data_IF_808736004600
#
_entry.id   IF_808736004600
#
_cell.length_a   1.000
_cell.length_b   1.000
_cell.length_c   1.000
_cell.angle_alpha   90.00
_cell.angle_beta   90.00
_cell.angle_gamma   90.00
#
_symmetry.space_group_name_H-M   'P 1'
#
loop_
_entity.id
_entity.type
_entity.pdbx_description
1 polymer ?
#
# COMPACT_ATOMS: atom_id res chain seq x y z
N UNK A 1 5.50 0.71 0.78
CA UNK A 1 4.44 1.83 0.48
C UNK A 1 3.71 1.69 -0.77
N UNK A 2 2.30 2.68 -0.56
CA UNK A 2 1.16 2.39 -1.20
C UNK A 2 1.52 2.86 -2.77
N UNK A 3 2.77 3.71 -2.77
CA UNK A 3 2.88 4.62 -3.87
C UNK A 3 4.56 4.90 -3.63
N UNK A 4 5.30 4.81 -5.08
CA UNK A 4 6.65 4.95 -5.20
C UNK A 4 6.80 5.57 -6.80
N UNK A 5 7.16 7.02 -6.64
CA UNK A 5 7.29 7.51 -7.88
C UNK A 5 8.90 7.91 -7.93
N UNK A 6 9.36 7.21 -9.77
CA UNK A 6 10.95 7.68 -9.76
C UNK A 6 10.08 8.64 -10.47
N UNK A 7 10.74 10.26 -10.32
CA UNK A 7 10.67 11.41 -11.04
C UNK A 7 11.42 11.13 -11.93
N UNK A 8 10.86 11.79 -13.40
CA UNK A 8 11.40 11.69 -14.19
C UNK A 8 11.07 13.36 -15.23
N UNK A 9 12.23 14.35 -15.85
CA UNK A 9 11.30 15.50 -16.37
C UNK A 9 10.74 15.09 -17.66
N UNK A 10 9.41 15.94 -17.92
CA UNK A 10 8.52 16.01 -19.08
C UNK A 10 9.28 16.57 -20.39
N UNK A 11 10.14 17.52 -20.12
CA UNK A 11 11.04 18.12 -21.14
C UNK A 11 12.62 18.01 -20.97
N UNK A 12 13.12 17.94 -22.15
CA UNK A 12 14.88 18.34 -21.69
C UNK A 12 15.33 19.15 -21.52
N UNK A 13 16.35 19.54 -20.91
CA UNK A 13 17.15 20.64 -20.49
C UNK A 13 18.36 20.24 -19.16
N UNK A 14 18.75 21.27 -18.98
CA UNK A 14 19.57 22.37 -17.82
C UNK A 14 18.93 22.36 -16.87
N UNK A 15 19.69 21.81 -15.34
CA UNK A 15 18.99 21.73 -14.47
C UNK A 15 19.43 22.88 -13.70
N UNK A 16 18.26 24.29 -13.80
CA UNK A 16 19.22 25.32 -13.18
C UNK A 16 18.95 25.72 -11.45
N UNK A 17 18.16 24.95 -10.77
CA UNK A 17 17.65 24.85 -9.38
C UNK A 17 17.53 23.61 -8.99
N UNK A 18 17.08 23.23 -7.69
CA UNK A 18 16.59 22.42 -6.54
C UNK A 18 16.21 22.73 -5.55
N UNK A 19 15.03 22.47 -5.22
CA UNK A 19 14.24 23.47 -4.43
C UNK A 19 13.76 22.42 -3.49
N UNK A 20 14.45 21.54 -2.58
CA UNK A 20 14.06 20.66 -1.61
C UNK A 20 15.51 20.41 -1.00
N UNK A 21 15.44 19.83 0.05
CA UNK A 21 15.90 19.26 0.76
C UNK A 21 15.95 17.38 1.01
N UNK A 22 16.85 17.18 0.73
CA UNK A 22 17.29 15.42 0.84
C UNK A 22 16.76 14.61 2.00
N UNK A 23 15.53 13.55 2.05
CA UNK A 23 14.77 13.02 3.19
C UNK A 23 13.61 13.96 2.95
N UNK A 24 13.51 15.07 2.97
CA UNK A 24 12.39 16.05 3.83
C UNK A 24 11.09 15.58 3.23
N UNK A 25 9.88 16.03 3.89
CA UNK A 25 8.76 15.75 2.92
C UNK A 25 7.79 16.52 2.44
N UNK A 26 7.49 16.12 1.26
CA UNK A 26 6.86 16.61 0.28
C UNK A 26 5.71 16.74 -0.07
N UNK A 27 4.99 17.74 -0.63
CA UNK A 27 3.52 17.62 -0.69
C UNK A 27 3.29 17.45 -2.44
N UNK A 28 2.38 17.03 -2.91
CA UNK A 28 1.92 16.96 -3.90
C UNK A 28 1.91 18.71 -4.50
N UNK A 29 2.33 19.02 -5.97
CA UNK A 29 2.14 20.16 -6.06
C UNK A 29 3.71 21.47 -5.70
N UNK A 30 4.26 20.17 -4.88
CA UNK A 30 5.43 21.54 -4.61
C UNK A 30 6.51 21.33 -5.68
N UNK A 31 7.03 22.28 -6.31
CA UNK A 31 8.53 22.47 -6.79
C UNK A 31 9.60 21.98 -6.64
N UNK A 32 10.48 21.03 -7.16
CA UNK A 32 11.10 19.86 -6.82
C UNK A 32 12.52 20.47 -7.23
N UNK A 33 12.32 20.64 -8.83
CA UNK A 33 13.28 20.82 -9.73
C UNK A 33 13.29 22.07 -10.80
N UNK A 34 13.97 22.98 -10.91
CA UNK A 34 13.80 23.78 -12.30
C UNK A 34 14.89 23.71 -13.06
N UNK A 35 14.54 23.88 -14.12
CA UNK A 35 14.74 23.49 -15.57
C UNK A 35 15.44 25.11 -16.39
N UNK A 36 15.95 25.13 -17.21
CA UNK A 36 16.06 26.25 -17.54
C UNK A 36 15.26 26.57 -18.64
N UNK A 37 14.33 27.82 -17.94
CA UNK A 37 13.22 27.44 -19.14
C UNK A 37 13.21 28.96 -20.14
N UNK A 38 14.10 29.44 -20.19
CA UNK A 38 15.03 30.98 -21.46
C UNK A 38 14.42 30.40 -22.51
N UNK A 39 14.62 29.22 -22.89
CA UNK A 39 14.54 28.53 -24.66
C UNK A 39 13.45 28.52 -24.37
N UNK A 40 12.25 27.98 -23.76
CA UNK A 40 10.94 27.30 -23.81
C UNK A 40 10.06 28.94 -24.12
N UNK A 41 10.36 29.70 -22.79
CA UNK A 41 9.78 31.08 -22.96
C UNK A 41 9.82 31.97 -24.38
N UNK A 42 11.03 32.07 -24.80
CA UNK A 42 11.31 32.40 -26.48
C UNK A 42 10.47 31.87 -27.24
N UNK A 43 10.29 30.28 -26.62
CA UNK A 43 9.56 29.71 -28.54
C UNK A 43 7.75 30.54 -27.94
N UNK A 44 7.19 30.48 -26.53
CA UNK A 44 5.99 30.79 -26.24
C UNK A 44 6.16 32.90 -26.54
N UNK A 45 7.41 33.32 -26.21
CA UNK A 45 7.60 34.35 -26.84
C UNK A 45 7.05 34.68 -28.61
N UNK A 46 7.81 33.91 -29.39
CA UNK A 46 7.32 34.16 -31.07
C UNK A 46 6.40 33.35 -31.30
N UNK A 47 6.23 32.23 -31.00
CA UNK A 47 3.98 32.17 -31.05
C UNK A 47 3.53 33.58 -31.00
N UNK A 48 3.28 33.80 -30.23
CA UNK A 48 2.48 34.52 -29.31
C UNK A 48 2.81 36.47 -30.86
N UNK A 49 3.57 36.46 -31.05
CA UNK A 49 3.78 37.31 -31.91
C UNK A 49 3.37 36.81 -33.29
N UNK A 50 3.65 35.67 -33.79
CA UNK A 50 2.64 35.40 -34.74
C UNK A 50 1.12 34.94 -34.52
N UNK A 51 0.64 34.47 -33.61
CA UNK A 51 -0.99 34.89 -33.55
C UNK A 51 -1.40 36.22 -33.89
N UNK A 52 -0.74 37.22 -32.90
CA UNK A 52 -0.76 38.71 -33.28
C UNK A 52 -0.88 38.83 -35.10
N UNK A 53 0.21 38.63 -35.65
CA UNK A 53 -0.03 39.02 -36.68
C UNK A 53 -0.95 37.84 -37.82
N UNK A 54 -1.41 36.60 -37.44
CA UNK A 54 -2.36 35.82 -37.88
C UNK A 54 -3.67 36.52 -37.66
N UNK A 55 -3.72 37.37 -36.22
CA UNK A 55 -4.74 37.88 -36.01
C UNK A 55 -5.11 38.75 -37.33
N UNK A 56 -4.31 39.96 -37.35
CA UNK A 56 -3.92 40.60 -38.14
C UNK A 56 -4.85 41.03 -39.48
N UNK A 57 -4.27 39.45 -39.98
CA UNK A 57 -4.40 38.72 -41.44
C UNK A 57 -5.78 38.29 -41.30
N UNK A 58 -6.51 37.83 -40.32
CA UNK A 58 -7.62 37.27 -39.95
C UNK A 58 -8.75 38.36 -39.87
N UNK A 59 -8.44 39.66 -39.32
CA UNK A 59 -9.61 40.81 -39.77
C UNK A 59 -9.32 41.58 -41.01
N UNK A 60 -8.29 41.32 -41.71
CA UNK A 60 -8.37 41.73 -43.20
C UNK A 60 -9.24 41.24 -43.90
N UNK A 61 -9.12 39.71 -43.67
CA UNK A 61 -9.94 38.69 -44.51
C UNK A 61 -10.97 38.79 -44.11
N UNK A 62 -11.55 38.96 -42.98
CA UNK A 62 -13.08 38.85 -42.66
C UNK A 62 -13.68 40.43 -43.10
N UNK A 63 -12.81 41.62 -43.54
CA UNK A 63 -13.43 42.60 -43.91
C UNK A 63 -13.34 42.47 -45.45
N UNK A 64 -12.36 42.00 -45.84
CA UNK A 64 -12.67 42.03 -47.57
C UNK A 64 -13.88 40.60 -48.21
N UNK A 65 -14.06 39.57 -47.20
CA UNK A 65 -15.27 38.79 -47.05
C UNK A 65 -16.79 39.55 -47.44
N UNK A 66 -17.03 40.19 -46.28
CA UNK A 66 -17.89 41.09 -46.17
C UNK A 66 -17.85 41.72 -46.97
N UNK A 67 -17.13 42.55 -47.64
CA UNK A 67 -16.68 43.43 -48.60
C UNK A 67 -17.42 43.00 -50.48
N UNK A 68 -16.56 41.59 -50.54
CA UNK A 68 -17.28 41.40 -51.00
C UNK A 68 -18.63 40.46 -51.65
N UNK A 69 -19.37 39.67 -50.38
CA UNK A 69 -20.52 39.60 -50.38
C UNK A 69 -21.49 40.83 -50.66
N UNK A 70 -21.15 42.09 -50.25
CA UNK A 70 -22.50 43.04 -50.48
C UNK A 70 -21.82 43.21 -51.50
N UNK A 71 -21.10 43.39 -52.38
CA UNK A 71 -20.45 44.31 -54.00
C UNK A 71 -21.11 42.41 -55.04
N UNK A 72 -21.33 41.14 -54.48
CA UNK A 72 -22.18 39.90 -55.42
C UNK A 72 -23.80 40.14 -55.14
N UNK A 73 -24.22 40.86 -53.80
CA UNK A 73 -25.94 40.73 -53.98
C UNK A 73 -26.28 42.45 -54.85
N UNK A 74 -25.26 43.46 -54.60
CA UNK A 74 -25.07 44.14 -56.07
C UNK A 74 -25.06 43.71 -57.61
N UNK A 75 -24.50 42.88 -57.85
CA UNK A 75 -23.97 42.24 -59.07
C UNK A 75 -22.85 42.71 -59.62
N UNK A 76 -21.98 43.32 -58.32
CA UNK A 76 -21.06 43.87 -58.77
C UNK A 76 -19.62 43.58 -58.96
N UNK A 77 -19.52 41.82 -58.58
CA UNK A 77 -18.57 40.93 -58.77
C UNK A 77 -19.13 39.73 -58.94
N UNK A 78 -18.00 38.77 -59.77
CA UNK A 78 -18.90 37.29 -60.07
C UNK A 78 -19.24 36.84 -58.94
N UNK A 79 -19.86 35.34 -58.66
CA UNK A 79 -19.66 34.50 -57.44
C UNK A 79 -17.94 34.00 -57.50
N UNK A 80 -17.29 33.31 -58.27
CA UNK A 80 -15.90 33.14 -58.11
C UNK A 80 -15.48 33.65 -57.24
N UNK A 81 -15.34 34.98 -57.47
CA UNK A 81 -14.52 35.82 -56.72
C UNK A 81 -15.08 36.17 -55.47
N UNK A 82 -16.24 36.48 -55.13
CA UNK A 82 -16.68 36.15 -53.62
C UNK A 82 -16.13 34.91 -53.19
N UNK A 83 -16.37 33.73 -53.48
CA UNK A 83 -15.92 32.53 -53.50
C UNK A 83 -14.62 32.51 -52.92
N UNK A 84 -13.64 33.01 -53.85
CA UNK A 84 -12.76 33.12 -53.37
C UNK A 84 -12.05 33.65 -51.98
N UNK A 85 -12.59 34.76 -51.88
CA UNK A 85 -12.59 35.49 -50.92
C UNK A 85 -13.16 34.56 -49.49
N UNK A 86 -14.19 34.42 -49.43
CA UNK A 86 -14.58 33.06 -48.42
C UNK A 86 -13.67 32.04 -48.28
N UNK A 87 -13.29 31.23 -49.35
CA UNK A 87 -11.92 30.89 -49.04
C UNK A 87 -11.01 31.24 -48.20
N UNK A 88 -10.10 32.11 -48.94
CA UNK A 88 -9.29 32.94 -48.04
C UNK A 88 -9.77 33.46 -46.55
N UNK A 89 -10.60 33.77 -46.24
CA UNK A 89 -10.99 33.88 -44.68
C UNK A 89 -11.13 32.61 -43.93
N UNK A 90 -11.59 31.21 -44.58
CA UNK A 90 -11.28 29.97 -43.78
C UNK A 90 -9.98 29.53 -43.90
N UNK A 91 -9.08 30.00 -44.93
CA UNK A 91 -7.75 29.45 -44.72
C UNK A 91 -7.20 30.51 -43.31
N UNK A 92 -7.26 31.85 -43.05
CA UNK A 92 -6.76 32.22 -42.39
C UNK A 92 -7.60 31.91 -40.67
N UNK A 93 -8.41 31.80 -40.77
CA UNK A 93 -9.25 31.36 -39.60
C UNK A 93 -8.63 29.85 -39.44
N UNK A 94 -8.10 28.98 -40.09
CA UNK A 94 -7.16 27.50 -39.89
C UNK A 94 -6.18 27.55 -39.77
N UNK A 95 -5.59 28.43 -40.25
CA UNK A 95 -4.32 28.78 -39.80
C UNK A 95 -3.91 29.78 -38.57
N UNK A 96 -4.69 30.36 -37.77
CA UNK A 96 -4.88 30.93 -36.92
C UNK A 96 -5.43 29.98 -35.51
N UNK A 97 -6.20 28.88 -35.66
CA UNK A 97 -6.23 27.76 -35.08
C UNK A 97 -5.37 26.82 -34.92
N UNK A 98 -4.39 26.54 -36.01
CA UNK A 98 -2.85 25.91 -35.91
C UNK A 98 -2.08 26.90 -34.94
N UNK A 99 -1.29 28.04 -35.09
CA UNK A 99 -1.00 28.50 -34.04
C UNK A 99 -1.35 28.55 -32.79
N UNK A 100 -2.60 28.94 -32.68
CA UNK A 100 -3.05 28.63 -30.84
C UNK A 100 -2.61 27.18 -30.39
N UNK A 101 -3.01 26.20 -31.04
CA UNK A 101 -2.38 24.82 -31.00
C UNK A 101 -1.46 24.53 -30.78
N UNK A 102 -0.31 24.88 -31.67
CA UNK A 102 1.23 25.53 -31.04
C UNK A 102 1.71 25.78 -30.05
N UNK A 103 0.84 26.98 -30.07
CA UNK A 103 1.01 28.04 -28.45
C UNK A 103 0.92 27.17 -27.07
N UNK A 104 -0.08 26.52 -27.15
CA UNK A 104 -0.76 25.64 -26.08
C UNK A 104 -0.16 24.35 -25.99
N UNK A 105 0.48 23.45 -26.74
CA UNK A 105 1.91 23.04 -26.70
C UNK A 105 3.22 23.39 -26.03
N UNK A 106 3.29 24.37 -27.25
CA UNK A 106 4.65 24.93 -26.33
C UNK A 106 4.27 25.66 -24.55
N UNK A 107 3.67 26.26 -24.33
CA UNK A 107 3.06 26.56 -22.42
C UNK A 107 2.90 25.34 -22.01
N UNK A 108 2.92 24.31 -22.38
CA UNK A 108 2.65 22.91 -21.83
C UNK A 108 4.67 22.70 -21.45
N UNK A 109 5.16 22.56 -22.71
CA UNK A 109 6.96 22.53 -22.82
C UNK A 109 7.13 23.48 -21.55
N UNK A 110 6.68 24.76 -21.48
CA UNK A 110 7.47 25.77 -20.38
C UNK A 110 7.07 25.40 -19.26
N UNK A 111 5.70 24.86 -18.75
CA UNK A 111 5.46 24.78 -17.60
C UNK A 111 6.24 23.22 -16.81
N UNK A 112 6.29 22.38 -18.06
CA UNK A 112 6.87 21.11 -17.51
C UNK A 112 8.47 21.32 -17.17
N UNK A 113 8.95 22.89 -17.37
CA UNK A 113 10.36 23.35 -16.70
C UNK A 113 10.42 23.22 -15.35
N UNK A 114 9.30 23.14 -14.66
CA UNK A 114 9.02 23.14 -13.51
C UNK A 114 8.49 21.83 -12.63
N UNK A 115 9.51 21.13 -12.20
CA UNK A 115 9.62 19.36 -12.08
C UNK A 115 8.46 19.43 -10.86
N UNK A 116 7.35 19.22 -10.87
CA UNK A 116 6.78 18.99 -9.08
C UNK A 116 6.33 17.75 -8.69
N UNK A 117 6.29 17.93 -7.30
CA UNK A 117 5.53 16.61 -6.56
C UNK A 117 4.41 16.11 -7.41
N UNK A 118 4.17 14.67 -7.89
CA UNK A 118 3.07 14.38 -8.08
C UNK A 118 2.28 13.51 -6.92
N UNK A 119 2.88 13.34 -6.07
CA UNK A 119 2.30 12.40 -4.97
C UNK A 119 2.97 13.42 -3.18
N UNK A 120 2.02 13.21 -2.25
CA UNK A 120 2.57 13.29 -1.08
C UNK A 120 3.53 12.43 -0.39
N UNK A 121 4.68 12.94 -0.10
CA UNK A 121 5.66 11.48 0.58
C UNK A 121 6.91 12.48 1.16
N UNK A 122 7.65 11.48 0.96
CA UNK A 122 9.61 11.69 1.48
C UNK A 122 10.13 11.43 0.19
N UNK A 123 10.66 12.40 -0.13
CA UNK A 123 11.81 12.92 -1.23
C UNK A 123 13.28 11.69 -0.80
N UNK A 124 13.53 11.17 -2.25
CA UNK A 124 15.09 10.75 -1.87
C UNK A 124 16.07 11.56 -2.20
N UNK A 125 17.25 11.24 -2.25
CA UNK A 125 18.53 12.23 -2.90
C UNK A 125 18.51 12.94 -4.34
N UNK A 126 18.80 14.11 -4.54
CA UNK A 126 19.10 14.29 -5.81
C UNK A 126 19.86 13.38 -7.07
N UNK A 127 19.55 12.59 -7.78
CA UNK A 127 20.45 11.91 -8.63
C UNK A 127 21.23 12.71 -9.42
N UNK A 128 20.46 13.90 -9.91
CA UNK A 128 21.41 14.82 -10.68
C UNK A 128 21.29 16.28 -10.32
N UNK A 129 22.64 17.03 -10.59
CA UNK A 129 22.84 18.12 -9.82
C UNK A 129 22.48 19.27 -10.58
N UNK A 130 22.56 20.86 -9.99
CA UNK A 130 22.56 22.29 -10.81
C UNK A 130 23.94 22.07 -12.03
N UNK A 131 23.48 22.05 -13.33
CA UNK A 131 24.15 22.51 -14.24
C UNK A 131 24.26 21.39 -15.44
N UNK A 132 23.64 20.27 -14.57
CA UNK A 132 23.17 19.46 -15.22
C UNK A 132 22.31 18.71 -16.94
N UNK A 133 22.46 18.68 -17.91
CA UNK A 133 21.44 18.37 -18.67
C UNK A 133 20.82 16.75 -18.29
N UNK A 134 20.16 16.59 -19.02
CA UNK A 134 18.54 15.60 -18.28
C UNK A 134 17.77 15.60 -19.65
N UNK A 135 17.39 14.48 -19.91
CA UNK A 135 16.57 13.89 -21.17
C UNK A 135 15.04 13.37 -20.66
N UNK A 136 13.84 14.23 -21.25
CA UNK A 136 12.57 13.73 -20.72
C UNK A 136 12.46 12.16 -21.21
N UNK A 137 11.80 11.68 -19.80
CA UNK A 137 11.27 10.48 -19.76
C UNK A 137 12.20 9.19 -19.24
N UNK A 138 13.70 9.67 -19.19
CA UNK A 138 14.70 8.64 -19.42
C UNK A 138 15.74 8.87 -17.93
N UNK A 139 16.02 10.37 -17.62
CA UNK A 139 16.72 10.99 -16.44
C UNK A 139 16.20 10.68 -15.38
N UNK A 140 16.23 9.85 -14.21
CA UNK A 140 15.28 9.97 -12.78
C UNK A 140 15.91 10.73 -12.02
N UNK A 141 15.52 11.97 -11.93
CA UNK A 141 16.09 12.93 -10.92
C UNK A 141 16.36 12.66 -9.41
N UNK A 142 14.89 11.94 -8.72
CA UNK A 142 14.76 11.63 -7.25
C UNK A 142 13.86 10.40 -7.35
N UNK A 143 13.61 10.04 -6.14
CA UNK A 143 12.85 8.70 -6.07
C UNK A 143 11.77 9.67 -4.77
N UNK A 144 9.97 9.80 -5.10
CA UNK A 144 9.56 9.93 -3.80
C UNK A 144 8.65 8.81 -3.39
N UNK A 145 8.55 8.20 -2.10
CA UNK A 145 8.00 7.62 -1.48
C UNK A 145 6.92 7.93 -0.61
N UNK A 146 5.24 7.69 -0.49
CA UNK A 146 4.07 7.95 -0.17
C UNK A 146 4.38 7.45 1.18
N UNK A 147 4.27 8.35 2.35
CA UNK A 147 4.14 8.05 3.95
C UNK A 147 2.57 7.92 4.12
N UNK A 148 1.40 8.07 3.77
CA UNK A 148 0.13 8.32 4.35
C UNK A 148 -0.13 6.97 4.57
N UNK A 149 0.09 4.97 4.10
CA UNK A 149 0.08 4.53 4.79
C UNK A 149 1.22 3.40 4.15
N UNK A 150 1.62 1.78 4.75
CA UNK A 150 2.13 1.18 4.70
C UNK A 150 1.70 -0.56 4.20
N UNK A 151 2.47 -0.85 3.18
CA UNK A 151 1.34 -2.14 2.94
C UNK A 151 2.75 -3.01 3.45
N UNK A 152 2.19 -4.11 3.92
CA UNK A 152 2.99 -5.43 4.11
C UNK A 152 2.52 -6.65 3.17
N UNK A 153 3.48 -7.30 2.59
CA UNK A 153 2.94 -8.56 2.15
C UNK A 153 3.44 -9.57 2.39
N UNK A 154 2.87 -10.70 2.46
CA UNK A 154 3.14 -11.62 3.20
C UNK A 154 2.07 -13.22 2.42
N UNK A 155 3.29 -14.21 2.23
CA UNK A 155 2.64 -15.34 1.56
C UNK A 155 2.05 -16.32 3.07
N UNK A 156 0.83 -16.97 3.02
CA UNK A 156 0.47 -17.56 3.37
C UNK A 156 0.04 -19.23 3.03
N UNK A 157 0.82 -20.28 2.83
CA UNK A 157 0.44 -21.63 2.86
C UNK A 157 -1.18 -21.37 2.78
N UNK A 158 -1.23 -22.45 1.25
CA UNK A 158 -2.89 -22.76 1.06
C UNK A 158 -3.53 -23.76 1.88
N UNK A 159 -2.91 -24.32 2.54
CA UNK A 159 -3.59 -25.66 3.77
C UNK A 159 -4.03 -24.80 4.90
N UNK A 160 -3.01 -23.83 5.43
CA UNK A 160 -3.65 -22.78 6.12
C UNK A 160 -4.20 -21.79 5.97
N UNK A 161 -4.47 -21.27 4.92
CA UNK A 161 -5.62 -20.80 4.33
C UNK A 161 -6.68 -21.18 4.56
N UNK A 162 -6.71 -22.66 3.67
CA UNK A 162 -8.19 -23.24 3.77
C UNK A 162 -8.74 -23.60 4.47
N UNK A 163 -7.80 -23.65 5.84
CA UNK A 163 -8.36 -24.57 7.36
C UNK A 163 -8.94 -22.90 8.16
N UNK A 164 -8.00 -22.07 8.06
CA UNK A 164 -8.46 -21.11 8.72
C UNK A 164 -8.64 -20.08 8.67
N UNK A 165 -8.59 -19.02 7.49
CA UNK A 165 -9.08 -18.13 6.55
C UNK A 165 -9.69 -18.46 5.70
N UNK A 166 -10.79 -19.37 4.94
CA UNK A 166 -11.67 -19.52 3.91
C UNK A 166 -12.32 -18.63 4.23
N UNK A 167 -13.23 -18.17 4.82
CA UNK A 167 -14.04 -17.08 4.90
C UNK A 167 -13.03 -15.59 5.16
N UNK A 168 -12.55 -15.58 5.05
CA UNK A 168 -11.88 -13.81 4.88
C UNK A 168 -11.75 -13.22 4.06
N UNK A 169 -12.11 -12.31 3.66
CA UNK A 169 -12.01 -11.31 2.53
C UNK A 169 -11.43 -9.86 2.58
N UNK A 170 -11.31 -9.31 1.28
CA UNK A 170 -10.76 -7.42 1.47
C UNK A 170 -11.38 -7.31 2.41
N UNK A 171 -13.22 -7.39 2.48
CA UNK A 171 -13.89 -6.89 2.48
C UNK A 171 -14.37 -6.61 3.89
N UNK A 172 -13.79 -7.96 4.98
CA UNK A 172 -14.16 -8.48 6.23
C UNK A 172 -13.22 -7.80 7.00
N UNK A 173 -11.75 -6.94 6.49
CA UNK A 173 -10.75 -6.08 7.03
C UNK A 173 -10.19 -6.74 8.13
N UNK A 174 -9.88 -7.81 7.86
CA UNK A 174 -9.35 -9.05 9.53
C UNK A 174 -8.28 -8.37 10.05
N UNK A 175 -8.44 -8.07 11.33
CA UNK A 175 -7.17 -7.43 11.74
C UNK A 175 -5.89 -8.32 12.03
N UNK A 176 -4.84 -7.57 11.48
CA UNK A 176 -3.24 -8.11 11.74
C UNK A 176 -2.21 -7.52 12.46
N UNK A 177 -1.71 -8.00 13.13
CA UNK A 177 -0.32 -7.05 13.96
C UNK A 177 0.91 -7.61 13.47
N UNK A 178 1.38 -6.20 13.22
CA UNK A 178 3.05 -6.45 13.09
C UNK A 178 3.90 -6.27 13.64
N UNK A 179 5.02 -6.73 13.62
CA UNK A 179 6.48 -6.65 14.12
C UNK A 179 7.74 -6.04 13.86
N UNK A 180 8.64 -5.07 13.48
CA UNK A 180 9.59 -4.65 13.01
C UNK A 180 10.30 -5.63 13.93
N UNK A 181 11.45 -5.88 12.58
CA UNK A 181 12.84 -6.98 13.03
C UNK A 181 13.76 -5.77 13.63
N UNK A 182 13.82 -6.51 15.18
CA UNK A 182 14.49 -5.80 16.35
C UNK A 182 13.40 -5.37 17.25
N UNK A 183 12.33 -5.82 17.16
CA UNK A 183 11.27 -5.21 18.14
C UNK A 183 11.20 -6.67 18.61
N UNK A 184 10.71 -6.56 20.20
CA UNK A 184 9.90 -7.83 20.55
C UNK A 184 8.50 -7.71 20.57
N UNK A 185 7.88 -6.42 20.53
CA UNK A 185 6.40 -6.49 20.28
C UNK A 185 5.71 -6.24 19.63
N UNK A 186 4.72 -6.74 19.28
CA UNK A 186 3.71 -6.62 17.89
C UNK A 186 2.89 -5.19 18.12
N UNK A 187 3.64 -3.96 17.82
CA UNK A 187 3.12 -2.74 18.43
C UNK A 187 1.86 -2.22 17.08
N UNK A 188 2.37 -2.83 16.01
CA UNK A 188 1.62 -2.13 14.75
C UNK A 188 0.28 -2.74 14.34
N UNK A 189 -1.20 -2.10 14.28
CA UNK A 189 -1.97 -2.78 14.06
C UNK A 189 -2.40 -2.61 12.54
N UNK A 190 -3.16 -3.41 11.91
CA UNK A 190 -3.55 -3.34 10.54
C UNK A 190 -4.55 -4.21 10.21
N UNK A 191 -4.99 -4.00 8.64
CA UNK A 191 -5.96 -4.97 8.19
C UNK A 191 -5.75 -5.45 7.18
N UNK A 192 -6.23 -6.70 6.79
CA UNK A 192 -6.32 -7.15 5.31
C UNK A 192 -7.12 -6.20 4.14
N UNK A 193 -6.33 -5.42 3.19
CA UNK A 193 -7.00 -5.05 2.32
C UNK A 193 -7.00 -5.73 0.98
N UNK A 194 -6.26 -6.65 0.71
CA UNK A 194 -5.99 -7.18 -0.87
C UNK A 194 -5.40 -8.69 -0.40
N UNK A 195 -5.95 -9.58 -1.16
CA UNK A 195 -6.22 -11.36 -1.45
C UNK A 195 -5.69 -11.58 -2.63
N UNK A 196 -4.20 -12.19 -2.88
CA UNK A 196 -4.31 -12.18 -4.36
C UNK A 196 -5.58 -13.59 -4.93
N UNK A 197 -5.68 -13.33 -6.56
CA UNK A 197 -6.59 -14.41 -6.49
C UNK A 197 -6.21 -15.85 -7.45
N UNK A 198 -5.11 -15.78 -7.51
CA UNK A 198 -3.78 -16.84 -7.54
C UNK A 198 -2.42 -17.02 -6.37
N UNK A 199 -2.84 -18.64 -6.19
CA UNK A 199 -1.75 -19.19 -6.00
C UNK A 199 -0.78 -19.71 -6.84
N UNK A 200 0.74 -19.12 -6.01
CA UNK A 200 2.05 -19.46 -6.41
C UNK A 200 2.00 -20.65 -6.55
N UNK A 201 1.93 -21.82 -7.71
CA UNK A 201 2.09 -23.22 -8.18
C UNK A 201 3.39 -23.76 -7.61
N UNK A 202 4.37 -22.86 -7.66
CA UNK A 202 5.80 -23.11 -6.93
C UNK A 202 6.48 -23.07 -5.84
N UNK A 203 5.29 -22.35 -5.03
CA UNK A 203 5.23 -22.42 -3.28
C UNK A 203 4.38 -22.91 -3.05
N UNK A 204 3.02 -23.12 -3.53
CA UNK A 204 1.65 -23.74 -2.86
C UNK A 204 1.22 -22.22 -1.87
N UNK A 205 1.64 -20.94 -2.09
CA UNK A 205 1.36 -20.17 -0.92
C UNK A 205 0.26 -18.98 -2.18
N UNK A 206 -0.69 -18.17 -1.15
CA UNK A 206 -1.23 -16.98 -1.20
C UNK A 206 -0.89 -16.11 -1.16
N UNK A 207 -0.90 -14.92 -1.74
CA UNK A 207 -0.09 -13.01 -1.32
C UNK A 207 -1.57 -12.93 -0.97
N UNK A 208 -1.19 -11.88 0.22
CA UNK A 208 -1.94 -11.40 1.35
C UNK A 208 -1.26 -9.81 1.24
N UNK A 209 -2.05 -9.13 1.13
CA UNK A 209 -1.56 -7.89 1.34
C UNK A 209 -2.49 -6.92 2.52
N UNK A 210 -1.84 -6.56 3.75
CA UNK A 210 -2.18 -6.02 4.64
C UNK A 210 -1.71 -4.36 4.51
N UNK A 211 -2.36 -3.81 5.02
CA UNK A 211 -2.41 -2.29 5.36
C UNK A 211 -2.23 -1.60 6.46
N UNK A 212 -1.57 -0.55 7.05
CA UNK A 212 -1.01 0.09 7.88
C UNK A 212 -0.75 1.57 8.22
N UNK A 213 -2.25 1.97 8.92
CA UNK A 213 -2.74 3.26 8.20
C UNK A 213 -1.86 4.37 9.56
N UNK A 214 -1.30 4.11 9.95
CA UNK A 214 -0.64 4.34 11.11
C UNK A 214 0.69 5.77 10.18
N UNK A 215 0.40 7.04 10.96
CA UNK A 215 1.23 8.25 10.23
C UNK A 215 2.70 7.91 10.88
N UNK A 216 3.29 6.40 11.13
CA UNK A 216 4.92 6.45 11.61
C UNK A 216 5.91 6.56 10.73
N UNK A 217 5.92 7.68 10.58
CA UNK A 217 7.59 8.21 10.18
C UNK A 217 8.97 6.73 10.55
N UNK A 218 8.26 5.86 11.71
CA UNK A 218 9.56 5.10 12.04
C UNK A 218 9.14 3.32 10.85
N UNK A 219 8.42 3.13 9.77
CA UNK A 219 7.98 2.37 9.22
C UNK A 219 8.67 2.69 7.51
N UNK A 220 9.89 2.18 7.34
CA UNK A 220 10.50 2.29 6.07
C UNK A 220 10.31 1.10 4.98
N UNK A 221 10.34 1.83 3.56
CA UNK A 221 9.56 0.87 2.53
C UNK A 221 10.87 -0.21 2.30
N UNK A 222 10.53 -1.33 1.92
CA UNK A 222 11.86 -2.57 2.05
C UNK A 222 12.00 -3.24 3.08
N UNK A 223 11.83 -2.60 4.22
CA UNK A 223 11.95 -3.79 5.70
C UNK A 223 11.39 -4.68 5.98
N UNK A 224 12.00 -5.60 6.17
CA UNK A 224 11.08 -7.11 6.85
C UNK A 224 10.69 -6.93 8.03
N UNK A 225 9.52 -7.63 8.12
CA UNK A 225 8.49 -7.71 9.44
C UNK A 225 7.52 -9.00 9.87
N UNK A 226 7.34 -9.48 10.69
CA UNK A 226 6.61 -10.33 11.05
C UNK A 226 5.26 -9.70 11.39
N UNK A 227 4.56 -10.74 11.19
CA UNK A 227 3.16 -10.49 10.82
C UNK A 227 2.27 -11.49 11.56
N UNK A 228 1.35 -11.08 12.35
CA UNK A 228 0.44 -11.83 12.68
C UNK A 228 -0.51 -11.70 12.36
N UNK A 229 -1.49 -12.87 11.93
CA UNK A 229 -2.87 -12.46 11.91
C UNK A 229 -3.58 -13.80 12.29
N UNK A 230 -4.84 -13.42 12.98
CA UNK A 230 -5.67 -14.13 14.09
C UNK A 230 -6.73 -14.98 13.17
N UNK A 231 -6.76 -16.34 13.42
CA UNK A 231 -7.69 -16.84 12.81
C UNK A 231 -9.04 -16.73 13.55
N UNK A 232 -10.07 -17.14 12.44
CA UNK A 232 -11.46 -16.64 13.01
C UNK A 232 -11.90 -17.61 14.09
N UNK A 233 -11.65 -18.61 14.55
CA UNK A 233 -12.35 -19.35 15.31
C UNK A 233 -11.72 -19.67 16.97
N UNK A 234 -12.10 -18.49 17.54
CA UNK A 234 -12.38 -18.78 18.68
C UNK A 234 -12.68 -20.24 18.98
N UNK A 235 -11.65 -21.20 19.18
CA UNK A 235 -12.22 -22.11 19.71
C UNK A 235 -12.10 -22.59 21.67
N UNK A 236 -13.10 -22.64 22.30
CA UNK A 236 -12.85 -23.24 23.21
C UNK A 236 -12.01 -23.98 23.62
N UNK A 237 -10.63 -24.46 23.91
CA UNK A 237 -10.04 -25.14 23.93
C UNK A 237 -9.30 -26.02 25.79
N UNK A 238 -9.33 -26.96 26.16
CA UNK A 238 -8.85 -27.35 27.29
C UNK A 238 -7.25 -26.72 27.75
N UNK A 239 -6.70 -25.74 28.19
CA UNK A 239 -5.38 -25.72 28.23
C UNK A 239 -4.74 -26.32 29.74
N UNK A 240 -3.47 -26.30 29.48
CA UNK A 240 -2.80 -27.67 30.27
C UNK A 240 -0.92 -26.97 30.70
N UNK A 241 -0.71 -26.84 31.66
CA UNK A 241 0.72 -26.59 31.70
C UNK A 241 1.25 -27.86 31.09
N UNK A 242 2.51 -27.69 29.95
CA UNK A 242 3.58 -28.75 29.04
C UNK A 242 3.68 -29.85 30.43
N UNK A 243 4.41 -28.99 31.63
CA UNK A 243 4.77 -30.19 32.83
C UNK A 243 4.04 -31.18 32.97
N UNK A 244 2.44 -31.22 33.11
CA UNK A 244 1.62 -31.80 33.16
C UNK A 244 1.56 -33.32 32.70
N UNK A 245 2.18 -33.08 31.48
CA UNK A 245 1.91 -33.75 30.53
C UNK A 245 2.59 -35.09 30.05
N UNK A 246 2.77 -36.36 30.30
CA UNK A 246 3.37 -37.71 30.00
C UNK A 246 3.93 -38.14 28.96
N UNK A 247 4.89 -38.66 28.94
CA UNK A 247 5.28 -39.43 27.56
C UNK A 247 5.31 -40.90 27.86
N UNK A 248 3.99 -41.55 27.14
CA UNK A 248 4.92 -43.23 26.82
C UNK A 248 4.66 -43.68 26.03
N UNK A 249 6.14 -44.08 25.41
CA UNK A 249 6.46 -44.40 23.87
C UNK A 249 5.54 -43.47 23.04
N UNK A 250 4.79 -43.69 22.09
CA UNK A 250 3.84 -42.46 21.10
C UNK A 250 3.49 -41.88 21.50
N UNK A 251 2.01 -42.24 22.82
CA UNK A 251 1.10 -41.61 23.37
C UNK A 251 1.51 -40.50 24.18
N UNK A 252 0.69 -39.58 24.03
CA UNK A 252 0.63 -38.57 25.48
C UNK A 252 -0.06 -38.75 26.18
N UNK A 253 0.04 -38.47 27.57
CA UNK A 253 -0.81 -38.72 28.66
C UNK A 253 -0.95 -37.87 29.45
N UNK A 254 -2.36 -37.69 30.88
CA UNK A 254 -1.95 -37.07 31.94
C UNK A 254 -3.00 -37.70 33.15
N UNK A 255 -1.85 -37.94 34.04
CA UNK A 255 -2.43 -37.82 35.51
C UNK A 255 -3.93 -37.50 35.91
N UNK A 256 -5.17 -37.61 35.85
CA UNK A 256 -6.23 -37.31 36.33
C UNK A 256 -6.67 -37.79 37.69
N UNK A 257 -6.82 -36.76 38.59
CA UNK A 257 -7.47 -37.31 39.85
C UNK A 257 -9.30 -38.13 39.73
N UNK A 258 -9.52 -39.28 40.25
CA UNK A 258 -10.41 -40.07 40.22
C UNK A 258 -10.47 -40.49 41.59
N UNK A 259 -12.18 -40.85 41.77
CA UNK A 259 -12.24 -41.61 42.82
C UNK A 259 -11.49 -41.78 44.08
N UNK A 260 -11.75 -41.14 45.38
CA UNK A 260 -10.56 -41.56 46.41
C UNK A 260 -9.49 -40.64 46.19
N UNK A 261 -9.14 -39.68 45.63
CA UNK A 261 -7.53 -38.89 45.54
C UNK A 261 -7.06 -40.53 44.90
N UNK A 262 -7.47 -41.04 44.19
CA UNK A 262 -6.40 -41.85 43.46
C UNK A 262 -5.97 -41.63 41.84
N UNK A 263 -5.07 -41.31 41.24
CA UNK A 263 -4.51 -41.25 40.19
C UNK A 263 -4.78 -41.77 38.74
N UNK A 264 -5.62 -41.56 38.23
CA UNK A 264 -5.77 -42.05 36.66
C UNK A 264 -5.01 -42.30 35.33
N UNK A 265 -4.69 -43.21 34.89
CA UNK A 265 -4.31 -42.65 33.41
C UNK A 265 -5.22 -42.26 32.50
N UNK A 266 -4.81 -41.26 31.39
CA UNK A 266 -5.96 -40.58 30.58
C UNK A 266 -5.06 -40.26 29.41
N UNK A 267 -5.00 -40.98 28.23
CA UNK A 267 -4.84 -40.52 26.51
C UNK A 267 -4.78 -39.51 26.66
N UNK A 268 -4.27 -38.20 25.85
CA UNK A 268 -4.67 -37.04 25.25
C UNK A 268 -4.02 -37.18 24.23
N UNK A 269 -4.71 -36.31 23.13
CA UNK A 269 -4.57 -35.29 21.91
C UNK A 269 -3.92 -33.94 22.03
N UNK A 270 -2.43 -33.59 22.00
CA UNK A 270 -1.86 -32.26 22.10
C UNK A 270 -2.25 -31.60 20.97
N UNK A 271 -2.49 -30.32 21.11
CA UNK A 271 -2.32 -29.27 19.93
C UNK A 271 -1.71 -28.50 20.18
N UNK A 272 -1.59 -26.68 19.98
CA UNK A 272 -0.63 -25.59 19.83
C UNK A 272 -0.26 -25.75 21.26
N UNK A 273 1.12 -25.11 21.57
CA UNK A 273 1.73 -24.86 22.72
C UNK A 273 1.79 -23.36 22.39
N UNK A 274 1.04 -22.84 23.86
CA UNK A 274 1.33 -21.34 24.30
C UNK A 274 2.57 -20.93 25.23
N UNK A 275 3.71 -20.86 25.65
CA UNK A 275 4.65 -20.77 26.17
C UNK A 275 4.50 -21.83 27.00
N UNK A 276 4.30 -21.76 28.19
CA UNK A 276 4.20 -23.04 29.11
C UNK A 276 3.12 -24.22 29.06
N UNK A 277 2.42 -23.72 28.59
CA UNK A 277 0.95 -24.24 28.35
C UNK A 277 0.90 -25.14 27.11
N UNK A 278 0.16 -26.11 27.13
CA UNK A 278 -0.01 -26.76 25.77
C UNK A 278 -1.74 -26.76 25.80
N UNK A 279 -2.25 -26.88 24.11
CA UNK A 279 -4.22 -27.40 23.94
C UNK A 279 -3.83 -28.41 23.85
N UNK A 280 -5.21 -28.95 24.76
CA UNK A 280 -5.83 -30.45 24.56
C UNK A 280 -6.59 -31.00 23.34
N UNK A 281 -6.68 -31.39 22.32
CA UNK A 281 -7.80 -31.55 21.45
C UNK A 281 -8.65 -32.92 21.48
N UNK A 282 -8.34 -33.29 22.43
CA UNK A 282 -9.04 -34.55 23.35
C UNK A 282 -8.54 -35.45 24.14
N UNK A 283 -9.14 -35.89 24.75
CA UNK A 283 -9.26 -36.86 25.94
C UNK A 283 -9.01 -35.85 27.26
N UNK A 284 -9.23 -34.87 27.63
CA UNK A 284 -10.18 -34.12 28.37
C UNK A 284 -11.08 -33.56 28.53
N UNK A 285 -12.03 -33.00 29.48
CA UNK A 285 -13.32 -32.31 29.58
C UNK A 285 -13.06 -31.35 30.64
N UNK A 286 -13.66 -30.18 30.62
CA UNK A 286 -13.50 -28.97 31.01
C UNK A 286 -14.03 -29.71 32.67
N UNK A 287 -13.83 -29.17 34.07
CA UNK A 287 -13.70 -29.96 35.74
C UNK A 287 -12.64 -30.70 35.72
N UNK A 288 -12.06 -31.85 34.68
CA UNK A 288 -10.95 -32.84 35.36
C UNK A 288 -10.13 -32.24 36.18
N UNK A 289 -9.63 -32.76 36.96
CA UNK A 289 -8.43 -32.44 38.18
C UNK A 289 -7.16 -33.34 37.59
N UNK A 290 -6.52 -32.69 37.25
CA UNK A 290 -5.00 -33.14 36.53
C UNK A 290 -3.60 -32.79 37.95
N UNK A 291 -2.87 -33.70 37.84
CA UNK A 291 -1.69 -33.88 38.25
C UNK A 291 -0.81 -32.96 37.62
N UNK A 292 -0.53 -31.37 38.14
CA UNK A 292 0.28 -30.81 37.11
C UNK A 292 2.28 -31.27 37.16
N UNK A 293 2.22 -32.12 38.35
CA UNK A 293 3.69 -32.37 38.13
C UNK A 293 3.91 -34.06 38.73
N UNK A 294 2.67 -34.58 37.93
CA UNK A 294 2.20 -35.87 38.05
C UNK A 294 3.31 -36.80 37.79
N UNK A 295 3.34 -36.83 36.15
CA UNK A 295 4.36 -37.99 35.49
C UNK A 295 6.13 -37.87 35.71
N UNK A 296 6.49 -36.70 36.61
CA UNK A 296 7.82 -37.03 36.95
C UNK A 296 7.53 -37.43 38.73
N UNK A 297 7.03 -37.46 39.22
CA UNK A 297 6.94 -38.05 40.66
C UNK A 297 5.91 -38.93 40.88
N UNK A 298 4.83 -39.23 40.70
CA UNK A 298 3.83 -39.97 40.71
C UNK A 298 3.30 -40.80 39.55
N UNK A 299 2.55 -41.94 39.97
CA UNK A 299 2.53 -42.53 38.79
C UNK A 299 0.92 -43.13 38.93
N UNK A 300 0.29 -44.05 38.07
CA UNK A 300 -1.31 -44.04 37.82
C UNK A 300 -1.55 -45.53 38.83
N UNK A 301 -2.68 -45.20 39.60
CA UNK A 301 -3.08 -46.07 40.88
C UNK A 301 -2.61 -45.52 42.14
N UNK A 302 -1.68 -44.64 42.34
CA UNK A 302 -1.23 -44.27 43.82
C UNK A 302 -2.10 -42.95 43.85
N UNK A 303 -2.41 -43.53 45.45
CA UNK A 303 -3.59 -41.93 46.12
C UNK A 303 -2.46 -41.12 46.72
N UNK A 304 -2.97 -39.85 46.80
CA UNK A 304 -2.28 -38.62 46.52
C UNK A 304 -3.58 -37.83 47.38
N UNK A 305 -2.63 -36.64 47.74
CA UNK A 305 -3.15 -35.61 48.55
C UNK A 305 -3.36 -34.26 47.91
N UNK A 306 -4.18 -34.21 47.46
CA UNK A 306 -4.00 -33.12 46.35
C UNK A 306 -4.01 -31.55 46.47
N UNK A 307 -3.25 -30.70 46.11
CA UNK A 307 -2.92 -29.09 46.91
C UNK A 307 -3.53 -28.46 45.38
N UNK A 308 -4.33 -27.65 45.63
CA UNK A 308 -4.80 -27.02 44.33
C UNK A 308 -3.34 -25.71 44.21
N UNK A 309 -2.91 -25.86 42.64
CA UNK A 309 -2.35 -24.79 42.44
C UNK A 309 -2.96 -23.85 41.38
N UNK A 310 -2.52 -22.63 41.23
CA UNK A 310 -3.00 -21.40 40.35
C UNK A 310 -1.88 -21.51 39.10
N UNK A 311 -2.03 -21.63 37.98
CA UNK A 311 -2.02 -21.79 37.19
C UNK A 311 -1.80 -20.25 36.08
N UNK A 312 -0.54 -19.52 35.90
CA UNK A 312 -0.14 -18.37 34.95
C UNK A 312 -0.91 -18.49 33.66
N UNK A 313 -1.96 -18.44 32.89
CA UNK A 313 -2.85 -17.83 31.99
C UNK A 313 -2.22 -16.68 31.22
N UNK A 314 -1.46 -15.79 31.79
CA UNK A 314 -1.24 -14.70 31.15
C UNK A 314 -0.48 -14.58 29.45
N UNK A 315 0.40 -15.75 29.77
CA UNK A 315 0.73 -16.08 28.16
C UNK A 315 -0.14 -16.80 27.27
N UNK A 316 -1.40 -17.09 27.66
CA UNK A 316 -2.24 -17.50 26.69
C UNK A 316 -3.45 -17.04 25.77
N UNK A 317 -3.49 -15.54 26.30
CA UNK A 317 -4.86 -14.81 25.75
C UNK A 317 -4.43 -13.59 24.48
N UNK A 318 -3.72 -13.99 23.40
CA UNK A 318 -4.12 -12.96 22.78
C UNK A 318 -5.54 -13.09 21.78
N UNK A 319 -6.75 -12.46 22.00
CA UNK A 319 -7.93 -12.13 21.66
C UNK A 319 -7.68 -10.97 20.56
N UNK A 320 -7.22 -10.91 19.20
CA UNK A 320 -7.82 -10.04 18.47
C UNK A 320 -9.20 -9.80 18.01
N UNK A 321 -10.18 -9.05 19.06
CA UNK A 321 -11.34 -8.84 18.40
C UNK A 321 -11.56 -7.88 17.00
N UNK A 322 -12.04 -7.91 16.47
CA UNK A 322 -12.81 -7.11 15.12
C UNK A 322 -13.50 -5.80 15.66
N UNK A 323 -13.91 -5.66 16.43
CA UNK A 323 -14.67 -4.55 17.84
C UNK A 323 -13.20 -3.24 18.51
N UNK A 324 -12.87 -2.60 17.82
CA UNK A 324 -11.85 -1.54 19.03
C UNK A 324 -11.10 -2.52 19.59
N UNK A 325 -9.89 -2.66 19.10
CA UNK A 325 -8.59 -3.37 20.32
C UNK A 325 -8.45 -2.93 21.39
N UNK A 326 -9.17 -3.74 22.21
CA UNK A 326 -8.49 -3.62 23.69
C UNK A 326 -7.47 -5.26 23.60
N UNK A 327 -7.19 -5.17 24.01
CA UNK A 327 -6.46 -6.60 24.76
C UNK A 327 -6.76 -6.90 25.82
N UNK A 328 -7.88 -7.57 25.84
CA UNK A 328 -8.27 -8.49 26.87
C UNK A 328 -7.85 -9.94 27.05
N UNK A 329 -6.91 -9.96 28.28
CA UNK A 329 -6.30 -10.45 28.65
C UNK A 329 -7.55 -11.27 29.67
N UNK A 330 -8.64 -12.32 29.64
CA UNK A 330 -9.65 -13.01 30.45
C UNK A 330 -8.78 -13.66 31.19
N UNK A 331 -8.85 -13.73 32.31
CA UNK A 331 -8.92 -14.36 33.57
C UNK A 331 -9.28 -15.67 33.70
#
# INVERSE_FOLDING_TARGET
SPQEVALMPRVSGIIDSIEFKEGDAVKEGDVLFQLDARPFAAVVASLKAQIESAEAALEQAKSEDKRAVRLLERKAISTEQAQARTSTLRQREAQLLALKAQLTSAELDLEFTSVVSPINGIISRANITKGNNVLAGQSVLTSIVSNQAMYAYFDVDERTWNSSFNEVTAASRQTVVMQKVGQTDFAYKGYINFIDNQINSSTGTLRVRAVFDEDNNQLRAGSFARIKLAANEVSEKVIIPERAIGTDLKNRFVLTVGENNVLEYKLITVGERYGALRAVTSGLSEGDVIAVNGPARVGPGMPISPQTVTIDTSGVAFTLSNDNAQLVAKQ
#
